data_IF_571318774033
#
_entry.id   IF_571318774033
#
_cell.length_a   1.000
_cell.length_b   1.000
_cell.length_c   1.000
_cell.angle_alpha   90.00
_cell.angle_beta   90.00
_cell.angle_gamma   90.00
#
_symmetry.space_group_name_H-M   'P 1'
#
loop_
_entity.id
_entity.type
_entity.pdbx_description
1 polymer ?
#
# COMPACT_ATOMS: atom_id res chain seq x y z
N UNK A 1 -7.87 9.01 -10.90
CA UNK A 1 -8.84 7.75 -11.00
C UNK A 1 -10.45 7.84 -10.25
N UNK A 2 -11.22 7.49 -10.45
CA UNK A 2 -12.05 7.97 -9.66
C UNK A 2 -12.99 6.35 -9.23
N UNK A 3 -13.85 6.14 -8.00
CA UNK A 3 -14.52 5.10 -8.04
C UNK A 3 -15.92 5.16 -9.50
N UNK A 4 -16.14 3.78 -9.77
CA UNK A 4 -17.22 3.52 -10.36
C UNK A 4 -18.20 4.23 -9.62
N UNK A 5 -19.62 4.58 -10.14
CA UNK A 5 -20.75 5.49 -10.33
C UNK A 5 -21.97 4.64 -9.48
N UNK A 6 -21.70 2.87 -9.72
CA UNK A 6 -22.49 2.02 -8.79
C UNK A 6 -21.89 1.37 -7.13
N UNK A 7 -21.85 2.54 -6.33
CA UNK A 7 -20.72 2.63 -5.51
C UNK A 7 -21.97 1.53 -4.58
N UNK A 8 -21.82 0.47 -3.63
CA UNK A 8 -22.11 -0.18 -2.44
C UNK A 8 -21.50 0.71 -0.87
N UNK A 9 -20.02 0.97 -1.49
CA UNK A 9 -19.71 1.38 0.30
C UNK A 9 -17.89 1.63 -0.20
N UNK A 10 -17.77 2.31 1.12
CA UNK A 10 -16.15 3.08 0.68
C UNK A 10 -15.40 1.73 2.01
N UNK A 11 -14.32 1.65 1.81
CA UNK A 11 -13.19 1.40 2.80
C UNK A 11 -11.90 1.83 2.65
N UNK A 12 -11.70 2.22 4.02
CA UNK A 12 -10.37 2.88 4.56
C UNK A 12 -9.18 1.88 5.18
N UNK A 13 -8.22 2.40 4.60
CA UNK A 13 -6.92 2.09 5.12
C UNK A 13 -6.03 3.01 5.42
N UNK A 14 -6.12 3.15 6.68
CA UNK A 14 -5.09 4.46 7.49
C UNK A 14 -4.07 3.40 7.53
N UNK A 15 -2.89 4.80 7.14
CA UNK A 15 -1.45 4.13 6.96
C UNK A 15 -0.81 5.19 7.88
N UNK A 16 -0.81 4.86 9.33
CA UNK A 16 0.11 5.01 10.11
C UNK A 16 1.43 4.85 10.22
N UNK A 17 2.44 5.80 9.84
CA UNK A 17 3.61 5.58 9.31
C UNK A 17 3.98 4.23 8.52
N UNK A 18 4.42 2.94 8.89
CA UNK A 18 4.06 1.73 7.63
C UNK A 18 2.94 0.30 8.17
N UNK A 19 2.46 1.01 9.35
CA UNK A 19 1.36 0.49 10.24
C UNK A 19 0.07 0.79 9.32
N UNK A 20 -0.76 -0.14 9.26
CA UNK A 20 -2.28 0.19 8.63
C UNK A 20 -3.83 -0.18 10.25
N UNK A 21 -4.24 0.78 9.76
CA UNK A 21 -5.03 0.20 10.69
C UNK A 21 -6.76 0.56 9.62
N UNK A 22 -7.63 -0.56 9.68
CA UNK A 22 -8.56 -0.88 8.82
C UNK A 22 -9.79 -0.24 9.45
N UNK A 23 -10.70 0.73 8.79
CA UNK A 23 -11.76 0.99 9.20
C UNK A 23 -12.72 1.67 7.85
N UNK A 24 -14.19 1.67 8.26
CA UNK A 24 -15.58 2.08 7.38
C UNK A 24 -15.30 3.43 7.89
N UNK A 25 -14.91 4.34 8.57
CA UNK A 25 -14.89 5.61 8.01
C UNK A 25 -14.30 6.36 7.60
N UNK A 26 -14.42 7.21 6.92
CA UNK A 26 -12.98 8.18 6.54
C UNK A 26 -12.31 8.82 7.22
N UNK A 27 -10.85 9.39 6.86
CA UNK A 27 -10.14 9.98 7.36
C UNK A 27 -10.41 11.00 7.99
N UNK A 28 -10.60 11.86 9.10
CA UNK A 28 -9.83 13.49 9.30
C UNK A 28 -10.10 14.17 8.63
N UNK A 29 -10.55 15.51 8.25
CA UNK A 29 -10.24 16.61 7.53
C UNK A 29 -8.89 16.85 7.10
N UNK A 30 -8.20 16.89 6.18
CA UNK A 30 -7.57 17.39 6.26
C UNK A 30 -6.28 16.27 5.75
N UNK A 31 -6.42 14.76 5.52
CA UNK A 31 -5.54 14.04 5.63
C UNK A 31 -5.46 13.75 3.99
N UNK A 32 -4.21 12.90 3.12
CA UNK A 32 -4.40 12.99 1.87
C UNK A 32 -4.54 11.35 1.72
N UNK A 33 -5.64 11.22 0.49
CA UNK A 33 -6.01 9.83 0.23
C UNK A 33 -5.81 9.71 -0.79
N UNK A 34 -5.51 8.23 -1.48
CA UNK A 34 -5.22 7.74 -2.51
C UNK A 34 -6.56 6.89 -2.68
N UNK A 35 -6.65 6.65 -3.59
CA UNK A 35 -7.86 5.36 -4.47
C UNK A 35 -6.67 4.34 -4.88
N UNK A 36 -7.50 3.70 -4.24
CA UNK A 36 -6.87 1.91 -4.51
C UNK A 36 -7.72 1.18 -5.06
N UNK A 37 -8.70 1.13 -5.66
CA UNK A 37 -9.83 0.83 -6.57
C UNK A 37 -10.86 -0.07 -6.00
N UNK A 38 -11.57 -0.84 -6.89
CA UNK A 38 -13.10 -1.34 -6.65
C UNK A 38 -12.71 -2.52 -6.23
N UNK A 39 -13.36 -3.22 -4.85
CA UNK A 39 -13.22 -4.34 -4.45
C UNK A 39 -14.85 -4.69 -3.84
N UNK A 40 -15.49 -5.46 -4.69
CA UNK A 40 -16.74 -6.13 -4.94
C UNK A 40 -18.03 -4.88 -4.13
N UNK A 41 -17.96 -3.55 -5.13
CA UNK A 41 -18.51 -2.72 -5.47
C UNK A 41 -18.06 -1.94 -4.52
N UNK A 42 -17.31 -1.72 -3.44
CA UNK A 42 -16.84 -0.91 -2.51
C UNK A 42 -15.53 -0.43 -3.27
N UNK A 43 -15.14 1.08 -2.71
CA UNK A 43 -14.53 1.87 -3.39
C UNK A 43 -12.85 1.57 -2.09
N UNK A 44 -12.15 1.28 -2.61
CA UNK A 44 -11.11 1.18 -1.31
C UNK A 44 -9.93 2.25 -1.30
N UNK A 45 -9.57 2.61 -0.42
CA UNK A 45 -9.13 4.03 0.06
C UNK A 45 -7.75 4.45 0.70
N UNK A 46 -6.26 4.40 -0.05
CA UNK A 46 -5.32 4.20 1.22
C UNK A 46 -5.64 6.12 2.15
N UNK A 47 -4.96 5.75 3.42
CA UNK A 47 -5.16 7.45 4.33
C UNK A 47 -3.96 7.54 4.46
N UNK A 48 -3.48 8.64 4.41
CA UNK A 48 -2.05 9.09 4.58
C UNK A 48 -1.88 10.02 5.98
N UNK A 49 -1.80 9.10 6.99
CA UNK A 49 -1.94 9.53 8.55
C UNK A 49 -0.80 10.42 8.61
N UNK A 50 -0.92 12.19 9.02
CA UNK A 50 0.22 12.66 9.45
C UNK A 50 1.29 12.36 10.44
N UNK A 51 2.11 12.16 10.04
CA UNK A 51 3.43 11.87 11.02
C UNK A 51 3.34 12.13 12.47
N UNK A 52 2.87 11.65 13.51
CA UNK A 52 3.08 11.60 14.68
C UNK A 52 1.77 11.68 15.72
N UNK A 53 0.56 11.49 14.32
CA UNK A 53 -0.65 10.70 15.07
C UNK A 53 -1.38 9.84 14.65
N UNK A 54 -1.84 9.27 15.52
CA UNK A 54 -2.57 7.96 15.24
C UNK A 54 -4.00 8.17 15.70
N UNK A 55 -4.64 7.93 14.56
CA UNK A 55 -6.77 7.91 15.06
C UNK A 55 -6.89 6.62 15.57
N UNK A 56 -6.13 5.47 15.39
CA UNK A 56 -6.52 3.94 15.75
C UNK A 56 -6.43 3.71 17.11
N UNK A 57 -5.49 4.81 18.11
CA UNK A 57 -5.41 4.71 19.72
C UNK A 57 -4.55 3.62 19.82
N UNK A 58 -3.40 3.18 19.14
CA UNK A 58 -2.40 2.26 19.25
C UNK A 58 -3.01 0.58 18.68
N UNK A 59 -4.20 0.76 17.47
CA UNK A 59 -4.70 -0.31 16.82
C UNK A 59 -4.31 -0.73 15.70
N UNK A 60 -3.15 0.16 15.37
CA UNK A 60 -2.53 0.18 13.87
C UNK A 60 -1.22 -1.28 13.85
N UNK A 61 -1.55 -2.20 13.20
CA UNK A 61 -0.79 -3.42 13.36
C UNK A 61 0.45 -3.22 11.74
N UNK A 62 1.52 -3.42 11.92
CA UNK A 62 2.56 -4.06 10.54
C UNK A 62 1.81 -4.85 9.63
N UNK A 63 2.51 -5.52 7.99
CA UNK A 63 1.72 -6.20 7.43
C UNK A 63 1.89 -7.59 7.39
N UNK A 64 3.16 -7.44 8.29
CA UNK A 64 3.14 -9.15 8.85
C UNK A 64 2.23 -9.29 10.43
N UNK A 65 2.04 -8.54 11.13
CA UNK A 65 0.88 -8.89 12.09
C UNK A 65 -0.14 -9.06 11.83
N UNK A 66 -0.44 -8.47 10.99
CA UNK A 66 -2.18 -8.43 9.79
C UNK A 66 -2.30 -9.78 9.31
N UNK A 67 -1.31 -9.90 9.01
CA UNK A 67 -1.31 -11.88 8.24
C UNK A 67 -2.39 -12.42 9.19
N UNK A 68 -3.27 -13.12 8.82
CA UNK A 68 -4.04 -14.14 9.41
C UNK A 68 -5.03 -13.48 10.15
N UNK A 69 -4.95 -11.85 10.21
CA UNK A 69 -5.82 -11.85 11.33
C UNK A 69 -7.14 -10.71 10.91
N UNK A 70 -7.06 -10.38 9.37
CA UNK A 70 -7.96 -9.63 8.34
C UNK A 70 -8.16 -10.48 7.27
N UNK A 71 -9.20 -10.69 6.98
CA UNK A 71 -9.74 -11.40 5.81
C UNK A 71 -8.52 -11.39 4.68
N UNK A 72 -8.30 -12.09 3.60
CA UNK A 72 -7.43 -12.08 2.78
C UNK A 72 -7.10 -11.01 1.84
N UNK A 73 -8.20 -10.64 1.32
CA UNK A 73 -8.47 -9.33 0.43
C UNK A 73 -8.55 -7.97 0.64
N UNK A 74 -8.60 -7.96 2.43
CA UNK A 74 -8.29 -6.45 3.27
C UNK A 74 -6.45 -6.60 3.36
N UNK A 75 -6.00 -7.70 3.46
CA UNK A 75 -4.57 -7.60 3.72
C UNK A 75 -4.34 -7.34 2.40
N UNK A 76 -4.51 -7.99 1.62
CA UNK A 76 -3.89 -7.86 0.04
C UNK A 76 -3.80 -5.78 -0.56
N UNK A 77 -4.87 -5.38 -0.26
CA UNK A 77 -5.48 -4.51 -0.08
C UNK A 77 -4.62 -3.28 0.83
N UNK A 78 -4.58 -3.83 1.91
CA UNK A 78 -3.61 -2.71 3.15
C UNK A 78 -1.62 -2.65 2.51
N UNK A 79 -1.63 -3.47 2.25
CA UNK A 79 -0.22 -3.97 1.55
C UNK A 79 -0.52 -2.77 0.24
N UNK A 80 -1.07 -2.74 -0.59
CA UNK A 80 -1.02 -1.47 -1.23
C UNK A 80 -1.38 -0.53 -1.08
N UNK A 81 -2.22 -0.28 0.57
CA UNK A 81 -2.49 1.13 0.69
C UNK A 81 -0.67 1.57 0.84
N UNK A 82 -0.14 0.62 1.74
CA UNK A 82 1.41 1.21 2.50
C UNK A 82 1.97 1.51 1.89
N UNK A 83 2.35 0.85 0.18
CA UNK A 83 3.29 0.74 -0.73
C UNK A 83 2.81 2.04 -1.34
N UNK A 84 1.43 2.15 -1.27
CA UNK A 84 0.94 3.44 -2.29
C UNK A 84 1.25 5.20 -1.61
N UNK A 85 0.87 4.88 -0.59
CA UNK A 85 0.64 5.71 0.79
C UNK A 85 2.70 6.45 0.94
N UNK A 86 3.30 5.66 0.91
CA UNK A 86 4.73 5.71 1.00
C UNK A 86 5.55 6.03 -0.41
N UNK A 87 5.06 5.66 -1.41
CA UNK A 87 5.34 6.47 -2.52
C UNK A 87 5.06 7.45 -2.70
N UNK A 88 4.11 8.04 -2.38
CA UNK A 88 3.29 9.45 -2.48
C UNK A 88 3.92 10.67 -1.62
N UNK A 89 4.19 9.66 -0.51
CA UNK A 89 5.19 10.60 0.51
C UNK A 89 6.75 10.57 -0.02
N UNK A 90 7.19 9.67 -0.49
CA UNK A 90 8.44 9.56 -1.19
C UNK A 90 8.84 10.52 -2.04
N UNK A 91 7.84 10.76 -2.82
CA UNK A 91 8.06 11.35 -4.18
C UNK A 91 7.43 12.94 -4.56
N UNK A 92 7.42 13.37 -3.56
CA UNK A 92 6.62 14.79 -3.51
C UNK A 92 7.70 15.84 -3.78
N UNK A 93 9.01 15.44 -4.31
CA UNK A 93 9.51 16.28 -4.83
C UNK A 93 10.54 15.30 -5.93
N UNK A 94 11.05 16.07 -7.10
CA UNK A 94 11.25 15.71 -8.36
C UNK A 94 13.17 15.43 -7.78
N UNK A 95 13.32 14.05 -7.82
CA UNK A 95 14.33 13.53 -7.44
C UNK A 95 15.92 13.90 -8.48
N UNK A 96 15.37 14.61 -9.74
CA UNK A 96 16.42 14.98 -10.73
C UNK A 96 16.73 16.62 -10.40
N UNK A 97 15.56 17.12 -9.93
CA UNK A 97 15.27 18.55 -10.07
C UNK A 97 15.44 19.49 -9.10
N UNK A 98 14.38 18.98 -7.86
CA UNK A 98 14.19 19.53 -6.61
C UNK A 98 12.85 19.67 -6.55
N UNK A 99 12.10 20.63 -8.13
CA UNK A 99 11.00 21.05 -7.72
C UNK A 99 9.38 19.76 -7.46
N UNK A 100 8.68 20.84 -6.86
CA UNK A 100 7.87 20.03 -6.51
C UNK A 100 7.10 19.02 -7.52
N UNK A 101 6.56 18.08 -6.89
CA UNK A 101 5.65 17.05 -8.31
C UNK A 101 4.06 17.45 -8.49
N UNK A 102 3.33 16.68 -8.68
CA UNK A 102 2.07 16.52 -9.39
C UNK A 102 1.87 15.39 -9.51
N UNK A 103 0.28 15.21 -9.44
CA UNK A 103 -0.21 13.79 -9.60
C UNK A 103 -0.05 13.83 -11.57
N UNK A 104 0.29 12.88 -11.88
CA UNK A 104 -0.15 12.99 -13.66
C UNK A 104 -1.22 12.68 -13.96
N UNK A 105 -2.30 12.95 -15.37
CA UNK A 105 -3.27 12.67 -15.23
C UNK A 105 -3.09 11.20 -16.24
N UNK A 106 -4.54 10.38 -15.87
CA UNK A 106 -4.86 9.83 -16.44
C UNK A 106 -4.15 8.39 -16.30
N UNK A 107 -2.90 7.96 -15.16
CA UNK A 107 -1.59 7.23 -14.60
C UNK A 107 -1.56 7.90 -13.31
N UNK A 108 -1.08 6.52 -12.41
CA UNK A 108 -0.73 6.63 -11.02
C UNK A 108 0.94 6.63 -11.55
N UNK A 109 1.46 8.15 -11.27
CA UNK A 109 2.43 8.57 -11.77
C UNK A 109 2.36 10.36 -11.02
N UNK A 110 3.78 10.50 -10.50
CA UNK A 110 4.10 11.98 -9.56
C UNK A 110 4.70 12.31 -10.73
N UNK A 111 4.20 13.46 -11.47
CA UNK A 111 4.77 14.64 -12.50
C UNK A 111 5.81 15.46 -12.24
N UNK A 112 6.90 16.12 -12.36
CA UNK A 112 7.42 17.25 -12.05
C UNK A 112 7.42 18.12 -13.40
N UNK A 113 6.78 19.47 -13.04
CA UNK A 113 6.22 20.59 -14.29
C UNK A 113 7.41 20.89 -14.87
N UNK A 114 8.24 21.32 -14.38
CA UNK A 114 9.44 21.70 -14.64
C UNK A 114 9.70 20.88 -15.35
N UNK A 115 10.87 20.00 -15.52
CA UNK A 115 11.60 18.90 -15.93
C UNK A 115 10.98 17.89 -16.81
N UNK A 116 9.55 17.55 -16.35
CA UNK A 116 8.69 16.36 -16.97
C UNK A 116 9.54 14.96 -16.51
N UNK A 117 10.05 14.79 -15.45
CA UNK A 117 10.11 13.40 -15.11
C UNK A 117 9.26 12.63 -14.51
N UNK A 118 8.58 11.86 -15.18
CA UNK A 118 7.58 11.19 -14.43
C UNK A 118 8.36 9.85 -13.42
N UNK A 119 7.53 9.63 -11.99
CA UNK A 119 7.86 8.86 -11.06
C UNK A 119 6.88 7.81 -11.03
N UNK A 120 6.62 6.72 -11.41
CA UNK A 120 5.26 5.56 -11.24
C UNK A 120 6.39 4.71 -9.58
N UNK A 121 4.83 4.39 -9.07
CA UNK A 121 5.27 3.12 -7.72
C UNK A 121 6.07 2.00 -8.31
N UNK A 122 7.10 1.58 -7.47
CA UNK A 122 7.96 1.06 -7.38
C UNK A 122 7.21 -0.67 -7.21
N UNK A 123 7.39 -1.45 -8.51
CA UNK A 123 7.53 -3.63 -7.51
C UNK A 123 8.68 -3.74 -7.63
N UNK A 124 8.97 -4.23 -6.80
CA UNK A 124 10.54 -5.29 -6.16
C UNK A 124 10.07 -6.39 -6.66
N UNK A 125 10.67 -7.25 -7.98
CA UNK A 125 10.55 -8.70 -7.68
C UNK A 125 11.36 -9.13 -6.69
N UNK A 126 10.37 -10.48 -6.18
CA UNK A 126 11.06 -11.23 -5.06
C UNK A 126 11.12 -12.45 -5.60
N UNK A 127 11.89 -13.48 -5.01
CA UNK A 127 12.29 -14.94 -5.49
C UNK A 127 11.63 -15.55 -3.85
N UNK A 128 10.77 -16.50 -3.60
CA UNK A 128 10.93 -17.31 -2.71
C UNK A 128 10.89 -18.59 -3.29
N UNK A 129 11.90 -19.84 -2.48
CA UNK A 129 12.25 -20.60 -3.33
C UNK A 129 12.29 -21.74 -1.63
N UNK A 130 12.20 -23.35 -2.30
CA UNK A 130 12.53 -24.42 -1.65
C UNK A 130 12.82 -25.13 -1.51
N UNK A 131 14.46 -25.35 -1.04
CA UNK A 131 15.30 -25.44 -1.73
C UNK A 131 15.72 -27.03 -1.08
N UNK A 132 15.32 -28.21 -1.93
CA UNK A 132 15.28 -29.91 -1.60
C UNK A 132 16.50 -30.72 -1.50
N UNK A 133 17.03 -31.69 -0.87
CA UNK A 133 18.23 -32.46 -1.00
C UNK A 133 17.71 -34.16 -1.55
N UNK A 134 18.10 -34.96 -2.13
CA UNK A 134 17.58 -36.57 -2.45
C UNK A 134 16.13 -36.25 -3.60
N UNK A 135 15.68 -37.31 -3.55
CA UNK A 135 14.61 -37.81 -4.29
C UNK A 135 13.36 -37.34 -3.92
N UNK A 136 12.60 -37.26 -4.19
CA UNK A 136 10.92 -36.94 -4.10
C UNK A 136 10.15 -38.22 -3.11
N UNK A 137 10.31 -37.87 -1.68
CA UNK A 137 9.78 -39.10 -1.33
C UNK A 137 9.38 -38.29 0.40
N UNK A 138 9.27 -39.26 1.50
CA UNK A 138 9.32 -39.10 3.12
C UNK A 138 10.96 -38.73 3.73
N UNK A 139 11.46 -39.19 2.89
CA UNK A 139 13.03 -39.10 3.02
C UNK A 139 13.60 -37.49 2.71
N UNK A 140 12.67 -36.97 1.73
CA UNK A 140 13.13 -35.74 0.79
C UNK A 140 13.34 -34.72 2.10
N UNK A 141 15.02 -34.45 2.46
CA UNK A 141 15.34 -32.85 2.71
C UNK A 141 15.02 -31.56 2.79
N UNK A 142 14.53 -30.41 3.44
CA UNK A 142 14.35 -28.90 3.00
C UNK A 142 15.21 -28.50 3.58
N UNK A 143 15.74 -27.28 3.14
CA UNK A 143 17.00 -26.56 3.79
C UNK A 143 15.58 -25.55 4.17
N UNK A 144 15.81 -25.11 5.88
CA UNK A 144 15.23 -23.79 6.00
C UNK A 144 16.47 -22.77 6.79
N UNK A 145 15.83 -22.03 7.09
CA UNK A 145 16.85 -20.99 7.34
C UNK A 145 16.39 -19.91 8.43
N UNK A 146 17.10 -19.52 9.18
CA UNK A 146 16.08 -18.61 10.41
C UNK A 146 17.14 -17.04 10.43
N UNK A 147 16.33 -16.07 10.36
CA UNK A 147 17.24 -14.99 9.82
C UNK A 147 17.15 -14.13 11.43
#
# INVERSE_FOLDING_TARGET
MKPAPDLVGHRYFHVVESKVWIHDEAAESGYSTHFLGMLDGHACWGVDVPRGQDPSDGGALDLFSLFGRAPEEDWLIAGRAVQLVEWARTHRFCGRCGEATEPARGERAMRCPVCGLLNFPRLAPAMITLVTRGEPGPDQEALLAQG
#
